data_IF_762038958173
#
_entry.id   IF_762038958173
#
_cell.length_a   1.000
_cell.length_b   1.000
_cell.length_c   1.000
_cell.angle_alpha   90.00
_cell.angle_beta   90.00
_cell.angle_gamma   90.00
#
_symmetry.space_group_name_H-M   'P 1'
#
loop_
_entity.id
_entity.type
_entity.pdbx_description
1 polymer ?
#
# COMPACT_ATOMS: atom_id res chain seq x y z
N UNK A 1 21.14 7.19 7.23
CA UNK A 1 20.64 5.97 6.30
C UNK A 1 20.09 4.49 6.97
N UNK A 2 20.54 4.10 8.07
CA UNK A 2 20.59 2.95 8.75
C UNK A 2 19.54 2.54 9.39
N UNK A 3 19.01 4.05 10.22
CA UNK A 3 17.54 4.05 10.82
C UNK A 3 16.57 3.91 9.78
N UNK A 4 16.59 4.70 8.94
CA UNK A 4 15.63 4.66 7.90
C UNK A 4 15.27 3.36 7.18
N UNK A 5 16.35 2.28 6.89
CA UNK A 5 16.11 1.31 6.32
C UNK A 5 15.90 0.36 7.49
N UNK A 6 15.75 0.20 8.69
CA UNK A 6 15.60 -0.67 9.65
C UNK A 6 14.05 -0.36 9.91
N UNK A 7 12.92 0.98 9.77
CA UNK A 7 12.11 1.14 10.05
C UNK A 7 11.56 0.57 8.66
N UNK A 8 11.54 0.94 7.40
CA UNK A 8 11.14 0.42 6.42
C UNK A 8 11.58 -1.50 6.50
N UNK A 9 12.23 -2.10 6.93
CA UNK A 9 12.00 -3.69 7.31
C UNK A 9 10.61 -3.73 7.98
N UNK A 10 11.06 -3.09 9.07
CA UNK A 10 9.88 -3.63 10.43
C UNK A 10 9.08 -3.53 9.73
N UNK A 11 8.32 -2.06 8.80
CA UNK A 11 6.90 -1.85 7.99
C UNK A 11 6.82 -2.96 7.36
N UNK A 12 7.29 -3.30 6.35
CA UNK A 12 7.51 -4.36 5.07
C UNK A 12 6.68 -5.80 5.96
N UNK A 13 7.54 -6.08 7.40
CA UNK A 13 7.03 -7.04 8.22
C UNK A 13 5.51 -7.38 8.70
N UNK A 14 5.11 -5.85 9.14
CA UNK A 14 3.89 -5.42 9.27
C UNK A 14 3.01 -5.73 7.98
N UNK A 15 3.44 -4.87 7.06
CA UNK A 15 2.33 -5.08 6.11
C UNK A 15 2.43 -6.80 5.58
N UNK A 16 3.54 -7.61 5.44
CA UNK A 16 2.91 -8.58 4.99
C UNK A 16 2.13 -9.22 6.18
N UNK A 17 2.24 -8.89 7.54
CA UNK A 17 0.89 -9.63 7.67
C UNK A 17 -0.09 -9.16 7.65
N UNK A 18 -0.07 -8.36 7.26
CA UNK A 18 -1.72 -6.97 6.98
C UNK A 18 -2.46 -7.66 5.71
N UNK A 19 -1.68 -7.93 4.75
CA UNK A 19 -1.77 -8.82 3.84
C UNK A 19 -2.31 -10.06 3.83
N UNK A 20 -1.58 -10.68 4.75
CA UNK A 20 -2.25 -12.32 4.87
C UNK A 20 -3.53 -12.05 6.09
N UNK A 21 -3.78 -11.10 6.97
CA UNK A 21 -4.76 -10.99 7.63
C UNK A 21 -6.03 -10.38 6.90
N UNK A 22 -5.75 -9.76 5.67
CA UNK A 22 -6.81 -9.41 4.74
C UNK A 22 -7.49 -10.56 3.88
N UNK A 23 -6.34 -11.16 3.66
CA UNK A 23 -6.81 -12.75 3.01
C UNK A 23 -6.99 -13.57 3.50
N UNK A 24 -7.03 -14.15 4.83
CA UNK A 24 -7.77 -14.79 6.13
C UNK A 24 -9.32 -14.19 6.14
N UNK A 25 -9.34 -12.73 6.59
CA UNK A 25 -10.68 -12.30 6.65
C UNK A 25 -11.94 -12.00 5.21
N UNK A 26 -11.18 -12.14 4.09
CA UNK A 26 -12.04 -12.48 2.69
C UNK A 26 -12.09 -13.52 2.69
N UNK A 27 -11.50 -14.32 3.16
CA UNK A 27 -12.37 -16.09 3.02
C UNK A 27 -13.81 -16.59 3.67
N UNK A 28 -14.06 -15.82 4.94
CA UNK A 28 -14.94 -15.46 6.03
C UNK A 28 -16.27 -14.41 5.75
N UNK A 29 -15.43 -13.33 5.53
CA UNK A 29 -15.88 -12.18 5.00
C UNK A 29 -16.18 -11.53 3.37
N UNK A 30 -16.94 -10.76 2.80
CA UNK A 30 -17.23 -10.04 1.75
C UNK A 30 -15.90 -8.86 2.02
N UNK A 31 -14.94 -8.64 0.67
CA UNK A 31 -14.37 -8.10 0.79
C UNK A 31 -14.58 -6.46 0.77
N UNK A 32 -15.82 -5.94 0.64
CA UNK A 32 -16.28 -4.32 1.04
C UNK A 32 -16.37 -4.44 2.68
N UNK A 33 -16.83 -5.37 3.66
CA UNK A 33 -16.68 -5.49 4.46
C UNK A 33 -15.41 -5.84 5.66
N UNK A 34 -14.48 -6.63 5.07
CA UNK A 34 -13.23 -6.53 5.51
C UNK A 34 -12.74 -5.52 5.20
N UNK A 35 -12.74 -4.95 4.46
CA UNK A 35 -11.95 -3.34 4.11
C UNK A 35 -12.86 -2.35 4.95
N UNK A 36 -14.36 -2.31 5.53
CA UNK A 36 -14.84 -1.55 6.42
C UNK A 36 -13.96 -1.70 7.79
N UNK A 37 -14.20 -2.90 8.06
CA UNK A 37 -13.38 -3.05 9.28
C UNK A 37 -12.49 -2.46 9.65
N UNK A 38 -11.65 -2.91 8.79
CA UNK A 38 -10.09 -2.58 8.63
C UNK A 38 -10.08 -1.09 8.94
N UNK A 39 -10.76 -0.18 8.10
CA UNK A 39 -10.47 0.69 8.29
C UNK A 39 -11.54 1.26 9.42
N UNK A 40 -11.97 1.41 9.74
CA UNK A 40 -12.82 1.50 11.08
C UNK A 40 -11.49 1.37 12.29
N UNK A 41 -10.97 0.17 12.40
CA UNK A 41 -9.63 -0.52 13.26
C UNK A 41 -8.37 0.57 13.32
N UNK A 42 -8.40 0.93 11.72
CA UNK A 42 -7.28 1.54 11.67
C UNK A 42 -7.18 2.84 12.05
N UNK A 43 -8.12 3.28 11.50
CA UNK A 43 -9.06 5.19 12.21
C UNK A 43 -8.50 5.16 13.54
N UNK A 44 -9.73 4.12 13.89
CA UNK A 44 -9.49 3.97 15.70
C UNK A 44 -8.16 4.43 16.22
N UNK A 45 -7.01 3.68 15.54
CA UNK A 45 -5.69 3.31 16.01
C UNK A 45 -4.61 4.55 15.79
N UNK A 46 -5.20 4.95 14.68
CA UNK A 46 -4.44 6.23 14.56
C UNK A 46 -4.94 7.30 14.70
N UNK A 47 -6.29 7.63 15.13
CA UNK A 47 -6.97 8.84 15.97
C UNK A 47 -6.34 9.61 16.95
N UNK A 48 -5.65 8.96 18.15
CA UNK A 48 -5.06 9.12 19.18
C UNK A 48 -3.94 10.57 18.65
N UNK A 49 -3.29 9.53 17.74
CA UNK A 49 -1.93 9.93 17.00
C UNK A 49 -1.90 11.16 16.47
N UNK A 50 -3.17 11.04 15.76
CA UNK A 50 -3.17 12.74 14.50
C UNK A 50 -3.80 13.55 15.95
N UNK A 51 -4.60 13.27 16.63
CA UNK A 51 -5.19 14.47 17.70
C UNK A 51 -3.82 14.97 18.17
N UNK A 52 -2.92 14.18 19.03
CA UNK A 52 -1.66 15.13 19.48
C UNK A 52 -0.92 15.78 18.69
N UNK A 53 -0.80 15.66 16.96
CA UNK A 53 -0.17 16.75 16.13
C UNK A 53 -1.16 17.74 15.69
N UNK A 54 -2.14 17.56 15.67
CA UNK A 54 -3.47 18.59 15.62
C UNK A 54 -2.98 20.05 15.51
N UNK A 55 -1.99 20.19 16.69
CA UNK A 55 -2.18 22.10 16.91
C UNK A 55 -1.68 22.66 16.11
N UNK A 56 -0.37 21.43 14.96
CA UNK A 56 0.01 22.45 13.76
C UNK A 56 -0.12 22.50 12.56
N UNK A 57 -1.66 21.73 12.77
CA UNK A 57 -2.43 21.69 10.84
C UNK A 57 -3.36 22.65 10.96
N UNK A 58 -3.01 23.95 10.83
CA UNK A 58 -4.19 25.09 9.50
C UNK A 58 -4.47 24.74 8.56
N UNK A 59 -5.00 24.06 8.24
CA UNK A 59 -5.41 23.00 7.10
C UNK A 59 -6.33 24.65 6.27
N UNK A 60 -5.89 24.55 4.86
CA UNK A 60 -7.06 25.63 4.20
C UNK A 60 -8.33 24.52 3.76
N UNK A 61 -9.14 25.60 3.40
CA UNK A 61 -10.48 24.88 2.80
C UNK A 61 -9.96 23.83 1.43
N UNK A 62 -9.16 24.28 0.65
CA UNK A 62 -8.62 23.76 -0.81
C UNK A 62 -8.03 22.32 -0.16
N UNK A 63 -6.72 22.39 0.52
CA UNK A 63 -6.36 21.66 1.37
C UNK A 63 -6.93 20.04 1.76
N UNK A 64 -8.07 20.77 2.48
CA UNK A 64 -9.21 19.35 3.24
C UNK A 64 -9.73 18.84 1.87
N UNK A 65 -10.58 19.92 1.04
CA UNK A 65 -10.91 18.71 -0.92
C UNK A 65 -10.23 18.18 -0.95
N UNK A 66 -9.01 18.66 -1.14
CA UNK A 66 -7.51 17.84 -1.68
C UNK A 66 -7.02 16.55 -1.13
N UNK A 67 -6.99 16.15 0.63
CA UNK A 67 -7.21 15.41 1.53
C UNK A 67 -8.72 14.51 1.16
N UNK A 68 -9.80 14.78 1.58
CA UNK A 68 -10.83 14.42 1.13
C UNK A 68 -11.01 13.27 -0.08
N UNK A 69 -10.48 14.05 -1.45
CA UNK A 69 -10.38 13.63 -2.39
C UNK A 69 -9.40 12.34 -2.77
N UNK A 70 -8.66 12.42 -1.98
CA UNK A 70 -6.99 11.56 -1.71
C UNK A 70 -7.20 10.54 -0.95
N UNK A 71 -8.52 10.48 0.00
CA UNK A 71 -8.81 9.43 0.74
C UNK A 71 -10.01 8.48 0.05
N UNK A 72 -11.06 9.33 -0.48
CA UNK A 72 -11.92 8.35 -1.26
C UNK A 72 -11.53 7.16 -2.43
N UNK A 73 -10.15 8.29 -3.34
CA UNK A 73 -9.48 7.30 -4.11
C UNK A 73 -8.58 6.48 -3.55
N UNK A 74 -8.08 6.66 -2.86
CA UNK A 74 -6.67 5.74 -2.13
C UNK A 74 -7.54 4.91 -1.47
N UNK A 75 -8.58 5.44 -0.93
CA UNK A 75 -9.22 3.97 0.64
C UNK A 75 -10.03 3.56 -0.31
N UNK A 76 -11.16 3.84 -0.53
CA UNK A 76 -11.98 3.41 -1.23
C UNK A 76 -12.01 2.67 -2.40
N UNK A 77 -10.97 3.40 -3.72
CA UNK A 77 -11.21 2.80 -4.91
C UNK A 77 -10.15 1.91 -4.78
N UNK A 78 -8.91 2.34 -4.41
CA UNK A 78 -7.87 1.87 -4.74
C UNK A 78 -7.58 0.45 -3.81
N UNK A 79 -7.82 0.17 -2.16
CA UNK A 79 -7.65 -0.63 -1.55
C UNK A 79 -9.04 -1.47 -1.45
N UNK A 80 -9.95 -1.06 -2.54
CA UNK A 80 -11.37 -2.09 -2.47
C UNK A 80 -11.18 -2.72 -3.58
N UNK A 81 -10.36 -2.08 -4.98
CA UNK A 81 -9.92 -3.36 -6.20
C UNK A 81 -8.36 -4.00 -5.34
N UNK A 82 -7.64 -3.79 -4.58
CA UNK A 82 -6.76 -4.53 -3.72
C UNK A 82 -7.37 -5.92 -3.10
N UNK A 83 -8.49 -5.33 -2.04
CA UNK A 83 -9.31 -6.30 -1.04
C UNK A 83 -9.87 -7.42 -1.73
N UNK A 84 -10.81 -6.66 -2.85
CA UNK A 84 -11.24 -7.89 -3.98
C UNK A 84 -10.60 -9.04 -5.13
N UNK A 85 -9.47 -8.41 -4.68
CA UNK A 85 -8.81 -8.94 -5.87
C UNK A 85 -7.39 -10.06 -5.29
N UNK A 86 -7.32 -9.40 -4.45
CA UNK A 86 -6.69 -10.50 -2.87
C UNK A 86 -7.97 -11.83 -2.54
N UNK A 87 -8.97 -11.65 -2.67
CA UNK A 87 -10.28 -12.11 -2.33
C UNK A 87 -9.83 -13.88 -3.12
N UNK A 88 -9.69 -13.23 -4.41
CA UNK A 88 -10.31 -14.15 -5.34
C UNK A 88 -8.95 -15.06 -5.99
N UNK A 89 -7.60 -14.56 -5.38
CA UNK A 89 -6.56 -15.29 -5.93
C UNK A 89 -5.95 -16.09 -4.64
N UNK A 90 -4.85 -16.67 -4.84
CA UNK A 90 -3.85 -17.52 -3.69
C UNK A 90 -3.59 -16.07 -3.19
N UNK A 91 -3.12 -16.82 -1.64
CA UNK A 91 -1.87 -15.60 -1.32
C UNK A 91 -0.53 -15.54 -1.54
N UNK A 92 -0.37 -16.47 -2.30
CA UNK A 92 1.23 -16.57 -3.29
C UNK A 92 1.15 -15.74 -4.25
N UNK A 93 0.21 -15.81 -4.93
CA UNK A 93 -0.19 -14.86 -6.31
C UNK A 93 -0.35 -13.20 -5.53
N UNK A 94 -1.13 -13.25 -4.85
CA UNK A 94 -1.72 -11.73 -4.12
C UNK A 94 -0.23 -10.91 -3.56
N UNK A 95 0.94 -11.80 -3.14
CA UNK A 95 2.13 -11.41 -2.93
C UNK A 95 2.93 -11.00 -3.64
N UNK A 96 2.90 -11.76 -5.08
CA UNK A 96 3.57 -11.39 -6.25
C UNK A 96 2.95 -10.33 -6.82
N UNK A 97 1.80 -9.93 -7.21
CA UNK A 97 1.27 -9.43 -7.39
C UNK A 97 1.34 -7.61 -6.73
N UNK A 98 1.68 -7.73 -5.62
CA UNK A 98 1.79 -6.85 -4.80
C UNK A 98 3.66 -6.44 -5.06
N UNK A 99 4.27 -6.96 -4.95
CA UNK A 99 5.59 -6.80 -5.31
C UNK A 99 5.98 -6.02 -6.79
N UNK A 100 4.83 -5.83 -7.57
CA UNK A 100 4.35 -4.72 -8.82
C UNK A 100 4.08 -3.43 -8.45
N UNK A 101 3.79 -3.30 -6.66
CA UNK A 101 3.96 -1.80 -6.60
C UNK A 101 4.92 -0.65 -6.76
N UNK A 102 6.47 -1.10 -6.09
CA UNK A 102 7.32 0.19 -5.93
C UNK A 102 8.08 0.07 -7.65
N UNK A 103 7.72 -1.33 -8.64
CA UNK A 103 7.95 -1.12 -9.97
C UNK A 103 6.90 -0.35 -10.70
N UNK A 104 5.83 -0.06 -10.84
CA UNK A 104 4.87 0.71 -10.83
C UNK A 104 5.31 2.22 -10.09
N UNK A 105 5.28 1.97 -9.13
CA UNK A 105 5.72 3.75 -8.58
C UNK A 105 6.56 3.93 -9.08
N UNK A 106 7.74 3.56 -9.51
CA UNK A 106 9.15 4.18 -9.99
C UNK A 106 8.73 4.42 -11.78
N UNK A 107 8.16 3.47 -12.41
CA UNK A 107 7.21 3.95 -13.25
C UNK A 107 6.04 5.32 -13.77
N UNK A 108 5.93 5.21 -12.95
CA UNK A 108 4.90 6.49 -13.15
C UNK A 108 5.83 7.99 -12.44
N UNK A 109 6.63 7.53 -11.36
CA UNK A 109 8.31 8.91 -10.78
C UNK A 109 8.33 9.22 -12.13
N UNK A 110 8.82 8.40 -12.88
CA UNK A 110 9.62 8.89 -13.90
C UNK A 110 8.48 9.15 -15.35
N UNK A 111 7.52 8.71 -15.55
CA UNK A 111 7.09 9.14 -16.85
C UNK A 111 6.05 10.31 -16.57
N UNK A 112 5.16 10.38 -15.63
CA UNK A 112 4.89 11.94 -14.72
C UNK A 112 5.54 13.22 -14.07
N UNK A 113 6.19 12.62 -13.30
CA UNK A 113 6.84 13.83 -12.50
C UNK A 113 8.32 14.06 -13.07
N UNK A 114 8.49 13.69 -14.38
CA UNK A 114 9.83 12.79 -15.40
C UNK A 114 11.47 13.17 -13.87
N UNK A 115 10.90 12.19 -13.18
CA UNK A 115 12.04 11.67 -12.09
C UNK A 115 13.20 10.75 -12.71
N UNK A 116 14.57 10.86 -12.19
CA UNK A 116 15.51 10.46 -13.54
C UNK A 116 15.82 9.25 -12.49
N UNK A 117 15.36 7.79 -12.55
CA UNK A 117 15.52 6.68 -12.25
C UNK A 117 17.21 6.41 -11.88
N UNK A 118 17.78 6.59 -10.99
CA UNK A 118 19.35 6.11 -10.78
C UNK A 118 19.27 4.19 -11.44
N UNK A 119 20.45 4.49 -11.50
CA UNK A 119 20.89 2.99 -12.03
C UNK A 119 20.95 1.73 -11.06
N UNK A 120 21.03 2.03 -9.90
CA UNK A 120 20.20 1.11 -9.03
C UNK A 120 19.35 0.91 -8.71
N UNK A 121 18.40 1.98 -9.02
CA UNK A 121 16.88 1.93 -9.02
C UNK A 121 16.35 1.06 -9.66
N UNK A 122 17.03 1.22 -11.22
CA UNK A 122 16.67 0.22 -12.82
C UNK A 122 17.17 -1.24 -12.65
N UNK A 123 18.10 -1.70 -11.52
CA UNK A 123 18.89 -2.54 -11.42
C UNK A 123 17.71 -3.52 -10.26
N UNK A 124 17.56 -2.99 -9.20
CA UNK A 124 16.96 -3.42 -8.13
C UNK A 124 15.27 -3.54 -8.89
N UNK A 125 14.37 -2.78 -9.41
CA UNK A 125 13.21 -3.38 -10.47
C UNK A 125 13.18 -4.24 -11.20
N UNK A 126 14.34 -4.29 -11.94
CA UNK A 126 14.64 -5.28 -12.96
C UNK A 126 14.85 -7.21 -11.56
N UNK A 127 15.75 -6.73 -11.31
CA UNK A 127 15.48 -7.89 -10.62
C UNK A 127 14.34 -8.25 -9.75
N UNK A 128 13.40 -7.35 -9.15
CA UNK A 128 12.15 -7.43 -8.25
C UNK A 128 10.99 -8.79 -9.62
N UNK A 129 11.17 -7.88 -11.36
CA UNK A 129 10.62 -8.42 -12.02
C UNK A 129 10.96 -10.23 -12.56
N UNK A 130 12.53 -10.24 -12.58
CA UNK A 130 12.42 -11.45 -12.71
C UNK A 130 12.20 -12.44 -11.63
N UNK A 131 12.56 -11.64 -10.22
CA UNK A 131 12.26 -12.43 -8.76
C UNK A 131 10.70 -12.98 -9.20
N UNK A 132 9.43 -12.20 -9.69
CA UNK A 132 8.14 -12.51 -9.88
C UNK A 132 8.11 -13.36 -10.89
N UNK A 133 8.35 -12.90 -11.93
CA UNK A 133 8.57 -13.77 -13.14
C UNK A 133 8.80 -15.49 -12.63
N UNK A 134 9.66 -15.75 -12.21
CA UNK A 134 10.25 -17.26 -11.98
C UNK A 134 9.71 -17.84 -10.69
N UNK A 135 8.93 -16.85 -9.59
CA UNK A 135 7.86 -17.09 -8.71
C UNK A 135 6.50 -17.66 -9.43
N UNK A 136 6.03 -16.92 -10.21
CA UNK A 136 4.54 -16.98 -11.29
C UNK A 136 4.72 -18.36 -11.65
N UNK A 137 6.31 -19.04 -12.03
CA UNK A 137 5.87 -20.46 -12.66
C UNK A 137 5.88 -21.27 -12.20
N UNK A 138 5.83 -21.35 -11.25
CA UNK A 138 5.63 -22.49 -10.03
C UNK A 138 4.62 -22.74 -9.16
#
# INVERSE_FOLDING_TARGET
MVFGDSLGLLAAIFYAGYILSIKDLTNVLQPAKTLFFVTIITTLCLLPISLMEAESLSLSKSEFFILISYAIFSQTFAQGLITSGISKVSAHLSSLVLLMQPVAAAFYGWFFLQELLSPLQMAGGLIVLVAIYLASRN
#
